data_IF_083045126529
#
_entry.id   IF_083045126529
#
_cell.length_a   1.000
_cell.length_b   1.000
_cell.length_c   1.000
_cell.angle_alpha   90.00
_cell.angle_beta   90.00
_cell.angle_gamma   90.00
#
_symmetry.space_group_name_H-M   'P 1'
#
loop_
_entity.id
_entity.type
_entity.pdbx_description
1 polymer ?
#
# COMPACT_ATOMS: atom_id res chain seq x y z
N UNK A 1 -3.44 -16.51 14.31
CA UNK A 1 -4.05 -15.21 13.77
C UNK A 1 -5.50 -14.49 14.17
N UNK A 2 -4.96 -13.60 14.96
CA UNK A 2 -6.25 -12.88 15.76
C UNK A 2 -6.86 -12.07 15.25
N UNK A 3 -8.11 -11.62 16.24
CA UNK A 3 -9.30 -11.02 15.78
C UNK A 3 -8.18 -9.08 15.18
N UNK A 4 -7.55 -9.11 15.90
CA UNK A 4 -6.45 -7.54 16.05
C UNK A 4 -5.73 -7.44 14.22
N UNK A 5 -5.05 -8.80 14.02
CA UNK A 5 -4.18 -9.10 13.36
C UNK A 5 -5.04 -9.03 11.83
N UNK A 6 -6.18 -9.87 11.79
CA UNK A 6 -7.23 -9.34 10.95
C UNK A 6 -7.86 -7.84 10.51
N UNK A 7 -7.69 -7.68 11.39
CA UNK A 7 -8.14 -6.32 11.52
C UNK A 7 -7.11 -5.09 10.67
N UNK A 8 -5.50 -5.42 11.25
CA UNK A 8 -4.71 -5.00 10.97
C UNK A 8 -4.57 -5.10 9.12
N UNK A 9 -4.23 -6.71 8.77
CA UNK A 9 -4.48 -6.48 7.44
C UNK A 9 -5.49 -6.23 6.26
N UNK A 10 -6.86 -5.92 7.10
CA UNK A 10 -7.86 -5.44 6.47
C UNK A 10 -7.48 -3.66 6.23
N UNK A 11 -6.60 -3.27 7.36
CA UNK A 11 -6.61 -2.11 7.00
C UNK A 11 -5.50 -1.60 6.24
N UNK A 12 -4.43 -2.43 6.01
CA UNK A 12 -3.31 -2.71 4.71
C UNK A 12 -3.53 -2.76 3.74
N UNK A 13 -4.62 -3.61 3.50
CA UNK A 13 -4.99 -4.27 2.11
C UNK A 13 -5.83 -3.16 1.42
N UNK A 14 -6.77 -2.02 2.64
CA UNK A 14 -7.27 -1.41 1.85
C UNK A 14 -6.71 0.42 1.84
N UNK A 15 -5.45 0.09 2.31
CA UNK A 15 -4.20 0.84 2.38
C UNK A 15 -3.35 1.09 1.13
N UNK A 16 -3.56 -0.22 0.27
CA UNK A 16 -2.88 -0.68 -0.56
C UNK A 16 -3.70 -0.30 -2.40
N UNK A 17 -4.56 -0.74 -1.65
CA UNK A 17 -5.51 -0.57 -2.86
C UNK A 17 -5.92 0.47 -3.32
N UNK A 18 -5.95 1.90 -2.23
CA UNK A 18 -6.00 2.98 -2.41
C UNK A 18 -4.54 3.66 -2.90
N UNK A 19 -3.32 3.43 -2.69
CA UNK A 19 -2.27 3.64 -2.93
C UNK A 19 -1.78 3.82 -4.47
N UNK A 20 -2.91 2.21 -4.89
CA UNK A 20 -2.49 1.43 -6.42
C UNK A 20 -3.48 2.48 -6.88
N UNK A 21 -4.17 3.19 -6.52
CA UNK A 21 -5.44 4.33 -7.21
C UNK A 21 -5.19 5.63 -7.60
N UNK A 22 -3.87 5.89 -6.63
CA UNK A 22 -3.07 6.66 -6.74
C UNK A 22 -2.05 6.94 -7.49
N UNK A 23 -1.08 5.79 -7.36
CA UNK A 23 -0.58 5.32 -8.34
C UNK A 23 -0.98 5.29 -9.94
N UNK A 24 -2.01 4.64 -10.31
CA UNK A 24 -2.30 4.70 -11.44
C UNK A 24 -2.82 6.01 -12.15
N UNK A 25 -3.03 6.52 -11.01
CA UNK A 25 -3.53 8.35 -11.42
C UNK A 25 -2.21 8.64 -11.94
N UNK A 26 -1.28 8.87 -10.61
CA UNK A 26 -0.07 9.69 -10.92
C UNK A 26 1.12 8.84 -12.18
N UNK A 27 0.50 7.81 -12.29
CA UNK A 27 1.05 7.17 -13.95
C UNK A 27 0.43 7.93 -15.01
N UNK A 28 -0.85 7.65 -15.17
CA UNK A 28 -1.78 8.23 -16.28
C UNK A 28 -1.26 9.90 -16.46
N UNK A 29 -1.62 10.81 -15.50
CA UNK A 29 -0.98 12.46 -15.55
C UNK A 29 -0.07 12.28 -14.43
N UNK A 30 1.05 12.23 -14.71
CA UNK A 30 2.10 12.81 -13.72
C UNK A 30 2.37 14.53 -13.76
N UNK A 31 1.48 14.71 -12.69
CA UNK A 31 1.91 15.87 -12.71
C UNK A 31 3.20 16.15 -11.36
N UNK A 32 3.45 15.11 -10.56
CA UNK A 32 4.73 15.42 -10.07
C UNK A 32 5.80 13.97 -10.34
N UNK A 33 6.12 14.53 -10.88
CA UNK A 33 7.53 13.28 -11.13
C UNK A 33 8.23 12.48 -9.93
N UNK A 34 7.72 13.31 -8.65
CA UNK A 34 8.18 12.69 -7.73
C UNK A 34 7.32 11.69 -7.21
N UNK A 35 6.18 12.03 -7.55
CA UNK A 35 4.71 11.41 -6.33
C UNK A 35 4.93 9.83 -7.04
N UNK A 36 5.15 9.57 -8.03
CA UNK A 36 4.98 8.07 -8.56
C UNK A 36 5.73 6.92 -7.67
N UNK A 37 7.43 7.46 -7.48
CA UNK A 37 8.43 7.03 -7.35
C UNK A 37 8.25 7.00 -5.14
N UNK A 38 7.44 7.84 -4.66
CA UNK A 38 7.16 7.75 -3.13
C UNK A 38 5.92 7.32 -3.21
N UNK A 39 4.83 6.72 -4.05
CA UNK A 39 3.70 5.80 -4.29
C UNK A 39 4.31 4.53 -4.24
N UNK A 40 5.10 4.21 -4.87
CA UNK A 40 5.76 3.07 -5.10
C UNK A 40 6.45 2.19 -3.64
N UNK A 41 6.98 3.89 -3.04
CA UNK A 41 8.00 3.32 -1.97
C UNK A 41 6.73 3.48 -0.64
N UNK A 42 5.61 3.89 -0.79
CA UNK A 42 4.73 3.48 0.53
C UNK A 42 4.00 2.31 0.63
N UNK A 43 3.57 2.23 -1.18
CA UNK A 43 2.73 0.46 -1.42
C UNK A 43 4.14 -0.20 -1.30
N UNK A 44 5.02 -0.81 -1.18
CA UNK A 44 6.46 -1.56 -0.76
C UNK A 44 6.26 -1.74 0.27
N UNK A 45 6.29 -0.41 1.13
CA UNK A 45 6.26 -0.53 2.94
C UNK A 45 5.02 -1.60 3.31
N UNK A 46 3.85 -0.79 2.67
CA UNK A 46 2.83 -1.77 3.13
C UNK A 46 2.98 -3.09 2.51
N UNK A 47 2.79 -3.42 1.68
CA UNK A 47 3.17 -4.84 1.17
C UNK A 47 4.20 -5.28 2.42
N UNK A 48 5.01 -5.21 2.55
CA UNK A 48 6.41 -5.57 3.56
C UNK A 48 5.56 -5.68 4.88
N UNK A 49 5.04 -5.22 5.21
CA UNK A 49 3.97 -5.16 6.47
C UNK A 49 3.30 -6.04 6.56
N UNK A 50 2.16 -6.38 5.03
CA UNK A 50 1.24 -7.14 5.17
C UNK A 50 1.89 -8.92 5.01
N UNK A 51 3.24 -8.74 4.26
CA UNK A 51 3.65 -9.93 4.51
C UNK A 51 4.28 -10.58 5.31
N UNK A 52 4.43 -9.35 6.35
CA UNK A 52 5.13 -10.04 8.12
C UNK A 52 4.05 -10.30 9.03
N UNK A 53 2.84 -9.63 8.69
CA UNK A 53 1.08 -9.58 9.46
C UNK A 53 1.13 -11.60 8.78
N UNK A 54 1.42 -11.77 7.77
CA UNK A 54 0.95 -13.11 7.15
C UNK A 54 1.60 -14.24 7.63
N UNK A 55 2.72 -13.49 7.21
CA UNK A 55 3.92 -14.99 8.22
C UNK A 55 3.96 -15.03 9.98
N UNK A 56 3.45 -13.90 10.31
CA UNK A 56 3.65 -14.01 11.80
C UNK A 56 2.14 -15.24 12.67
#
# INVERSE_FOLDING_TARGET
>A
MDKKDKKRMEVLQQKIAKLQQLLSGAKKQPDDPAEVPRLEQDLAAAHAELATLKKG
#
